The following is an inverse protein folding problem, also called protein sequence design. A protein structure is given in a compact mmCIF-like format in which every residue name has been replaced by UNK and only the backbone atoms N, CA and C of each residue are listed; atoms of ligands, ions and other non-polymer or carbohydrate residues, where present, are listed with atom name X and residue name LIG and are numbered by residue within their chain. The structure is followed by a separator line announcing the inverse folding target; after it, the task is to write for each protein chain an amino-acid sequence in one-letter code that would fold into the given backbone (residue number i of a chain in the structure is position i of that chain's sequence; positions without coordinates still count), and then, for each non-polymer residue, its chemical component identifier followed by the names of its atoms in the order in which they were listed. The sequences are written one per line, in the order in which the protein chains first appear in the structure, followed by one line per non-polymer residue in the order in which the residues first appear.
data_IF_394759139330
#
_entry.id   IF_394759139330
#
_cell.length_a   1.000
_cell.length_b   1.000
_cell.length_c   1.000
_cell.angle_alpha   90.00
_cell.angle_beta   90.00
_cell.angle_gamma   90.00
#
_symmetry.space_group_name_H-M   'P 1'
#
loop_
_entity.id
_entity.type
_entity.pdbx_description
1 polymer ?
#
# COMPACT_ATOMS: atom_id res chain seq x y z
N UNK A 1 17.03 25.77 14.14
CA UNK A 1 15.74 24.99 14.81
C UNK A 1 15.79 24.05 13.36
N UNK A 2 15.75 22.83 14.19
CA UNK A 2 15.71 21.80 13.10
C UNK A 2 14.19 21.48 12.70
N UNK A 3 13.47 21.68 11.64
CA UNK A 3 11.56 21.34 11.76
C UNK A 3 11.46 20.11 11.41
N UNK A 4 10.36 19.26 12.01
CA UNK A 4 10.36 17.90 11.23
C UNK A 4 8.99 18.08 10.53
N UNK A 5 8.62 17.26 9.76
CA UNK A 5 7.07 16.57 9.12
C UNK A 5 5.63 17.04 10.17
N UNK A 6 5.90 16.83 10.67
CA UNK A 6 5.20 17.12 11.98
C UNK A 6 4.30 18.45 12.44
N UNK A 7 6.12 19.13 13.06
CA UNK A 7 6.24 20.51 13.38
C UNK A 7 5.34 21.49 11.81
N UNK A 8 5.71 20.79 10.68
CA UNK A 8 5.37 21.78 9.24
C UNK A 8 3.79 21.51 9.23
N UNK A 9 3.05 20.79 9.64
CA UNK A 9 1.74 20.55 9.30
C UNK A 9 0.89 21.16 10.64
N UNK A 10 1.97 21.03 12.03
CA UNK A 10 1.31 22.04 13.09
C UNK A 10 1.28 23.26 12.36
N UNK A 11 2.38 23.90 12.09
CA UNK A 11 2.45 25.80 11.89
C UNK A 11 1.75 25.78 10.87
N UNK A 12 1.70 24.76 9.61
CA UNK A 12 0.37 25.21 8.94
C UNK A 12 -0.75 25.27 9.34
N UNK A 13 -1.14 24.67 10.53
CA UNK A 13 -2.41 24.62 11.25
C UNK A 13 -2.67 26.06 12.27
N UNK A 14 -1.38 26.59 13.09
CA UNK A 14 -1.03 27.64 13.45
C UNK A 14 -1.29 28.91 12.51
N UNK A 15 -1.02 28.32 11.50
CA UNK A 15 -1.24 30.16 10.23
C UNK A 15 -2.40 29.75 9.81
N UNK A 16 -3.07 29.29 10.09
CA UNK A 16 -4.84 29.12 9.05
C UNK A 16 -5.44 29.73 9.84
N UNK A 17 -4.92 30.11 11.44
CA UNK A 17 -5.60 30.74 12.36
C UNK A 17 -5.59 32.35 12.07
N UNK A 18 -4.30 32.58 11.99
CA UNK A 18 -3.92 34.08 11.75
C UNK A 18 -4.48 34.75 10.29
N UNK A 19 -4.19 33.84 8.93
CA UNK A 19 -4.89 33.69 7.69
C UNK A 19 -6.74 34.52 8.26
N UNK A 20 -6.93 33.28 9.06
CA UNK A 20 -8.81 33.41 9.35
C UNK A 20 -8.76 35.44 10.46
N UNK A 21 -8.06 35.14 11.47
CA UNK A 21 -8.19 36.25 12.02
C UNK A 21 -7.78 37.51 11.21
N UNK A 22 -6.73 37.88 10.03
CA UNK A 22 -6.29 38.81 9.13
C UNK A 22 -7.28 39.27 8.23
N UNK A 23 -8.44 38.38 7.81
CA UNK A 23 -9.63 38.34 6.81
C UNK A 23 -8.71 37.98 5.67
N UNK A 24 -7.83 36.85 5.37
CA UNK A 24 -7.07 37.09 4.37
C UNK A 24 -7.93 35.74 3.44
N UNK A 25 -8.13 35.82 2.24
CA UNK A 25 -8.87 35.00 1.25
C UNK A 25 -7.73 34.25 0.88
N UNK A 26 -7.77 32.66 0.79
CA UNK A 26 -7.23 31.40 0.14
C UNK A 26 -8.33 31.09 -0.70
N UNK A 27 -7.60 30.87 -2.07
CA UNK A 27 -8.10 30.81 -3.23
C UNK A 27 -8.68 29.34 -3.63
N UNK A 28 -8.15 28.31 -2.84
CA UNK A 28 -8.86 26.99 -2.95
C UNK A 28 -10.76 27.07 -2.71
N UNK A 29 -11.47 26.15 -4.13
CA UNK A 29 -12.32 25.83 -4.22
C UNK A 29 -12.46 24.37 -3.97
N UNK A 30 -11.56 23.55 -3.87
CA UNK A 30 -11.61 21.95 -4.09
C UNK A 30 -10.29 21.88 -3.12
N UNK A 31 -10.25 20.71 -2.35
CA UNK A 31 -9.03 19.89 -1.43
C UNK A 31 -9.55 18.04 -1.68
N UNK A 32 -8.34 18.23 -2.87
CA UNK A 32 -8.57 16.67 -3.38
C UNK A 32 -7.40 15.99 -2.31
N UNK A 33 -7.85 14.92 -1.62
CA UNK A 33 -6.86 13.98 -1.33
C UNK A 33 -6.98 12.23 -1.74
N UNK A 34 -5.85 11.93 -1.65
CA UNK A 34 -5.59 10.63 -1.88
C UNK A 34 -4.94 9.99 -1.48
N UNK A 35 -5.36 8.47 -1.19
CA UNK A 35 -4.75 7.76 -0.53
C UNK A 35 -5.24 7.83 1.07
N UNK A 36 -6.46 8.46 1.32
CA UNK A 36 -7.19 9.17 2.73
C UNK A 36 -6.90 7.81 3.75
N UNK A 37 -6.98 6.75 3.72
CA UNK A 37 -7.26 5.65 4.44
C UNK A 37 -5.51 5.66 5.29
N UNK A 38 -5.10 6.43 4.61
CA UNK A 38 -3.72 6.38 5.62
C UNK A 38 -3.07 7.64 6.45
N UNK A 39 -4.22 8.82 6.21
CA UNK A 39 -4.10 9.98 6.79
C UNK A 39 -4.27 9.87 8.29
N UNK A 40 -3.25 10.65 9.08
CA UNK A 40 -2.86 11.29 10.56
C UNK A 40 -4.06 12.17 10.72
N UNK A 41 -3.87 12.48 12.27
CA UNK A 41 -4.97 13.38 12.94
C UNK A 41 -4.57 14.60 12.53
N UNK A 42 -3.30 14.91 12.65
CA UNK A 42 -3.21 16.10 12.26
C UNK A 42 -3.47 16.62 10.92
N UNK A 43 -3.42 15.69 10.00
CA UNK A 43 -3.41 16.18 8.52
C UNK A 43 -5.13 16.17 8.43
N UNK A 44 -5.54 15.56 8.54
CA UNK A 44 -7.06 15.77 9.14
C UNK A 44 -7.72 16.94 9.51
N UNK A 45 -6.73 17.44 10.80
CA UNK A 45 -7.13 18.85 11.59
C UNK A 45 -6.91 19.55 10.34
N UNK A 46 -5.61 19.81 9.87
CA UNK A 46 -5.33 20.56 9.03
C UNK A 46 -6.24 20.57 7.77
N UNK A 47 -6.81 20.03 7.01
CA UNK A 47 -7.72 19.64 6.10
C UNK A 47 -9.15 20.60 6.76
N UNK A 48 -9.26 19.67 7.51
CA UNK A 48 -10.89 20.18 7.81
C UNK A 48 -10.90 21.45 8.32
N UNK A 49 -9.76 22.21 8.77
CA UNK A 49 -9.67 23.60 8.94
C UNK A 49 -9.43 24.60 7.85
N UNK A 50 -9.28 23.83 6.86
CA UNK A 50 -8.54 24.61 5.64
C UNK A 50 -10.04 24.75 4.81
N UNK A 51 -10.50 23.65 5.11
CA UNK A 51 -12.17 23.59 3.91
C UNK A 51 -13.13 24.62 4.96
N UNK A 52 -12.81 24.32 6.16
CA UNK A 52 -14.09 25.54 7.00
C UNK A 52 -13.60 27.11 6.99
N UNK A 53 -12.45 27.25 6.41
CA UNK A 53 -12.05 28.83 6.06
C UNK A 53 -12.10 28.99 4.66
N UNK A 54 -11.73 28.24 3.90
CA UNK A 54 -12.43 28.41 2.24
C UNK A 54 -13.66 27.87 1.57
N UNK A 55 -14.39 27.25 2.58
CA UNK A 55 -15.68 26.70 1.93
C UNK A 55 -15.03 25.91 1.14
N UNK A 56 -13.83 25.44 0.98
CA UNK A 56 -13.82 24.54 -0.32
C UNK A 56 -14.52 22.79 -0.16
N UNK A 57 -14.93 22.47 -1.29
CA UNK A 57 -15.31 21.16 -1.04
C UNK A 57 -14.31 20.05 -1.15
N UNK A 58 -14.53 19.17 -0.14
CA UNK A 58 -13.29 18.05 -0.01
C UNK A 58 -13.84 17.19 -0.35
N UNK A 59 -12.16 15.98 -1.06
CA UNK A 59 -12.83 15.29 -2.19
C UNK A 59 -11.85 14.42 -1.56
N UNK A 60 -12.39 13.09 -0.75
CA UNK A 60 -11.01 12.30 0.07
C UNK A 60 -11.58 10.83 -0.79
N UNK A 61 -10.40 9.99 -1.29
CA UNK A 61 -10.50 9.09 -2.24
C UNK A 61 -9.62 8.44 -1.31
N UNK A 62 -9.75 6.70 -1.35
CA UNK A 62 -9.00 5.63 -0.70
C UNK A 62 -9.72 4.32 -0.76
N UNK A 63 -8.27 3.73 -0.45
CA UNK A 63 -9.56 2.00 0.16
C UNK A 63 -8.71 1.41 1.71
N UNK A 64 -10.06 1.39 2.31
CA UNK A 64 -9.90 0.53 3.91
C UNK A 64 -9.02 -0.10 3.67
N UNK A 65 -8.96 -1.19 2.58
CA UNK A 65 -8.67 -2.63 2.69
C UNK A 65 -7.19 -2.33 2.59
N UNK A 66 -6.44 -1.10 2.09
CA UNK A 66 -5.02 -0.72 2.01
C UNK A 66 -4.27 -0.02 3.33
N UNK A 67 -5.38 0.02 4.12
CA UNK A 67 -4.61 0.89 5.40
C UNK A 67 -3.47 -0.23 6.03
N UNK A 68 -2.23 -0.24 5.59
CA UNK A 68 -1.94 -1.06 6.81
C UNK A 68 -0.40 -0.15 7.23
N UNK A 69 -0.82 1.47 7.38
CA UNK A 69 -0.16 2.10 8.24
C UNK A 69 -0.21 2.63 9.70
N UNK A 70 -1.19 1.94 10.22
CA UNK A 70 -1.55 2.03 11.54
C UNK A 70 -0.41 2.38 12.36
N UNK A 71 1.04 1.84 12.22
CA UNK A 71 1.93 1.92 13.22
C UNK A 71 2.82 3.43 12.46
N UNK A 72 2.23 3.89 11.64
CA UNK A 72 3.24 5.35 11.92
C UNK A 72 1.83 6.31 11.75
N UNK A 73 1.24 5.95 12.43
CA UNK A 73 -0.53 6.70 13.20
C UNK A 73 -1.24 7.61 12.45
N UNK A 74 -1.55 6.46 11.00
CA UNK A 74 -2.88 6.28 10.36
C UNK A 74 -3.42 6.20 10.86
N UNK A 75 -5.26 6.83 10.89
CA UNK A 75 -6.12 6.26 11.63
C UNK A 75 -7.45 5.87 11.12
N UNK A 76 -7.50 4.52 10.81
CA UNK A 76 -8.41 4.08 10.01
C UNK A 76 -10.18 4.82 9.93
N UNK A 77 -10.21 4.98 11.13
CA UNK A 77 -11.33 5.45 11.82
C UNK A 77 -11.80 6.81 11.24
N UNK A 78 -10.71 7.86 10.46
CA UNK A 78 -11.22 9.18 10.26
C UNK A 78 -11.78 8.73 8.65
N UNK A 79 -10.94 7.74 7.80
CA UNK A 79 -11.28 7.65 6.92
C UNK A 79 -13.31 6.88 6.97
N UNK A 80 -13.56 5.72 7.55
CA UNK A 80 -14.78 5.07 7.64
C UNK A 80 -16.03 6.08 7.98
N UNK A 81 -15.38 7.35 8.81
CA UNK A 81 -16.30 8.00 9.69
C UNK A 81 -16.05 9.01 8.80
N UNK A 82 -15.99 9.47 7.85
CA UNK A 82 -15.31 10.63 6.91
C UNK A 82 -16.81 11.54 6.75
N UNK A 83 -17.81 10.96 6.70
CA UNK A 83 -19.14 11.67 6.32
C UNK A 83 -19.42 12.21 8.10
N UNK A 84 -19.45 11.60 9.06
CA UNK A 84 -19.71 11.76 10.51
C UNK A 84 -18.91 13.27 10.81
N UNK A 85 -17.44 13.43 10.46
CA UNK A 85 -16.49 14.16 10.86
C UNK A 85 -16.32 15.28 9.99
N UNK A 86 -16.90 15.54 9.11
CA UNK A 86 -16.68 16.60 7.45
C UNK A 86 -18.34 17.35 7.42
N UNK A 87 -19.21 16.47 8.03
CA UNK A 87 -20.23 16.91 7.85
C UNK A 87 -21.59 16.13 6.11
N UNK A 88 -22.34 17.01 5.86
CA UNK A 88 -22.82 16.23 4.73
C UNK A 88 -21.93 16.16 3.65
N UNK A 89 -22.22 15.03 3.03
CA UNK A 89 -21.75 14.94 1.52
C UNK A 89 -22.46 13.43 0.95
N UNK A 90 -21.39 12.98 -0.18
CA UNK A 90 -21.66 11.95 -0.62
C UNK A 90 -20.57 10.83 -0.98
N UNK A 91 -21.06 9.45 -0.63
CA UNK A 91 -20.04 8.29 -0.72
C UNK A 91 -20.16 7.80 -1.99
N UNK A 92 -19.60 7.71 -2.69
CA UNK A 92 -19.47 6.67 -4.28
C UNK A 92 -18.26 5.62 -3.73
N UNK A 93 -18.62 4.15 -4.53
CA UNK A 93 -18.27 3.15 -4.76
C UNK A 93 -17.77 2.75 -5.52
N UNK A 94 -16.48 2.74 -6.03
CA UNK A 94 -16.04 2.08 -6.66
C UNK A 94 -16.06 0.44 -6.41
N UNK A 95 -16.83 -0.19 -7.54
CA UNK A 95 -16.84 -1.32 -6.88
C UNK A 95 -15.93 -2.51 -8.23
N UNK A 96 -15.75 -1.48 -9.41
CA UNK A 96 -15.26 -2.26 -10.51
C UNK A 96 -13.62 -2.26 -10.40
N UNK A 97 -12.97 -3.80 -10.80
CA UNK A 97 -11.35 -3.51 -10.89
C UNK A 97 -11.19 -4.10 -11.85
N UNK A 98 -9.97 -4.01 -12.53
CA UNK A 98 -9.22 -4.77 -13.58
C UNK A 98 -7.64 -4.83 -13.19
N UNK A 99 -7.32 -4.84 -12.18
CA UNK A 99 -6.31 -5.09 -11.77
C UNK A 99 -5.86 -6.73 -11.65
N UNK A 100 -6.89 -7.42 -10.92
CA UNK A 100 -6.24 -8.59 -10.03
C UNK A 100 -7.68 -9.28 -10.82
N UNK A 101 -7.16 -11.21 -10.74
CA UNK A 101 -8.26 -11.12 -11.03
C UNK A 101 -9.34 -11.94 -9.70
N UNK A 102 -10.79 -12.20 -10.25
CA UNK A 102 -11.72 -12.44 -9.27
C UNK A 102 -11.79 -13.41 -8.43
N UNK A 103 -10.94 -14.44 -8.60
CA UNK A 103 -10.83 -15.52 -7.10
C UNK A 103 -9.71 -15.02 -6.46
N UNK A 104 -8.60 -14.19 -6.93
CA UNK A 104 -7.40 -13.46 -6.08
C UNK A 104 -8.37 -12.58 -5.11
N UNK A 105 -8.99 -12.08 -5.58
CA UNK A 105 -10.16 -10.93 -5.08
C UNK A 105 -11.05 -11.45 -3.55
N UNK A 106 -11.33 -12.48 -4.08
CA UNK A 106 -12.38 -13.05 -3.63
C UNK A 106 -11.81 -13.79 -1.76
N UNK A 107 -10.37 -14.33 -2.53
CA UNK A 107 -9.46 -14.79 -1.46
C UNK A 107 -8.63 -13.46 -0.74
N UNK A 108 -8.51 -12.62 -1.13
CA UNK A 108 -7.88 -11.23 -0.39
C UNK A 108 -8.72 -10.75 0.42
N UNK A 109 -10.34 -10.35 0.09
CA UNK A 109 -11.25 -9.40 0.78
C UNK A 109 -11.89 -10.57 1.52
N UNK A 110 -11.68 -12.10 1.43
CA UNK A 110 -12.78 -12.68 2.62
C UNK A 110 -11.42 -12.59 3.29
N UNK A 111 -10.45 -12.67 3.13
CA UNK A 111 -9.37 -12.35 4.81
C UNK A 111 -9.43 -11.12 5.20
N UNK A 112 -9.91 -10.01 4.36
CA UNK A 112 -9.55 -8.55 4.88
C UNK A 112 -10.80 -8.24 5.87
N UNK A 113 -11.41 -8.78 5.66
CA UNK A 113 -13.35 -8.79 6.06
C UNK A 113 -13.48 -9.13 7.38
N UNK A 114 -12.33 -10.41 7.62
CA UNK A 114 -12.79 -10.76 9.09
C UNK A 114 -12.18 -9.62 10.01
N UNK A 115 -11.55 -8.73 10.00
CA UNK A 115 -11.58 -7.58 10.58
C UNK A 115 -13.06 -6.69 10.42
N UNK A 116 -13.79 -7.05 11.40
CA UNK A 116 -15.20 -5.64 11.73
C UNK A 116 -15.14 -4.06 11.38
N UNK A 117 -13.63 -3.84 11.77
CA UNK A 117 -13.60 -2.24 11.10
C UNK A 117 -13.55 -1.85 10.10
N UNK A 118 -13.65 -3.07 9.00
CA UNK A 118 -13.30 -2.74 7.36
C UNK A 118 -14.75 -2.65 6.80
N UNK A 119 -14.50 -2.00 5.81
CA UNK A 119 -16.19 -1.34 5.01
C UNK A 119 -16.21 -2.91 4.51
N UNK A 120 -17.26 -3.53 4.50
CA UNK A 120 -17.82 -4.50 2.95
C UNK A 120 -18.26 -3.54 2.53
N UNK A 121 -17.51 -4.56 0.82
CA UNK A 121 -17.55 -3.94 0.13
C UNK A 121 -17.35 -5.42 -1.17
N UNK A 122 -17.89 -5.71 -1.86
CA UNK A 122 -17.78 -6.87 -3.38
C UNK A 122 -16.99 -5.74 -4.43
N UNK A 123 -16.33 -6.38 -4.83
CA UNK A 123 -15.48 -5.96 -5.97
C UNK A 123 -15.58 -6.75 -7.02
N UNK A 124 -15.58 -6.26 -7.86
CA UNK A 124 -15.80 -7.06 -9.44
C UNK A 124 -14.73 -6.98 -10.33
N UNK A 125 -14.15 -8.16 -10.76
CA UNK A 125 -13.40 -7.72 -12.04
C UNK A 125 -13.18 -9.12 -13.07
N UNK A 126 -13.08 -8.49 -14.61
CA UNK A 126 -13.35 -9.44 -15.92
C UNK A 126 -12.43 -10.34 -15.97
N UNK A 127 -11.46 -9.86 -14.77
CA UNK A 127 -9.61 -11.28 -15.01
C UNK A 127 -10.13 -12.50 -14.27
N UNK A 128 -10.02 -13.17 -14.88
CA UNK A 128 -10.11 -15.17 -13.93
C UNK A 128 -8.53 -15.62 -13.94
N UNK A 129 -8.45 -16.38 -12.78
CA UNK A 129 -7.13 -17.15 -12.94
C UNK A 129 -7.31 -18.30 -11.88
N UNK A 130 -7.74 -19.17 -12.40
CA UNK A 130 -8.20 -20.41 -12.12
C UNK A 130 -7.15 -20.87 -10.25
N UNK A 131 -6.20 -20.53 -10.86
CA UNK A 131 -5.10 -20.82 -9.29
C UNK A 131 -4.43 -19.65 -8.73
N UNK A 132 -5.19 -18.69 -8.23
CA UNK A 132 -4.29 -17.43 -8.31
C UNK A 132 -3.26 -17.49 -6.77
N UNK A 133 -3.50 -18.60 -6.05
CA UNK A 133 -2.56 -18.77 -4.84
C UNK A 133 -1.76 -19.84 -4.80
N UNK A 134 -0.40 -20.36 -5.14
CA UNK A 134 -0.10 -21.53 -4.80
C UNK A 134 1.01 -21.29 -3.16
N UNK A 135 0.89 -22.34 -2.70
CA UNK A 135 1.71 -22.54 -1.21
C UNK A 135 2.65 -23.62 -1.55
N UNK A 136 3.85 -23.03 -1.35
CA UNK A 136 4.86 -24.15 -1.75
C UNK A 136 5.96 -23.91 -0.31
N UNK A 137 5.84 -25.27 0.28
CA UNK A 137 6.32 -25.64 1.72
C UNK A 137 8.20 -25.48 0.73
N UNK A 138 8.67 -25.45 2.15
CA UNK A 138 10.39 -25.38 2.23
C UNK A 138 10.79 -25.53 3.72
N UNK A 139 11.61 -26.23 3.90
CA UNK A 139 12.78 -27.12 5.08
C UNK A 139 13.07 -25.51 5.68
N UNK A 140 12.57 -25.32 7.05
CA UNK A 140 13.62 -23.90 8.12
C UNK A 140 14.05 -24.52 8.96
N UNK A 141 14.76 -25.69 9.30
CA UNK A 141 15.65 -26.39 9.77
C UNK A 141 16.68 -25.75 9.50
N UNK A 142 18.41 -26.63 10.28
CA UNK A 142 19.45 -25.20 10.24
C UNK A 142 19.95 -25.80 8.58
N UNK A 143 19.79 -25.87 7.28
CA UNK A 143 19.69 -25.30 6.58
C UNK A 143 19.01 -24.42 6.07
N UNK A 144 18.05 -23.94 6.43
CA UNK A 144 16.91 -22.76 5.95
C UNK A 144 17.56 -22.37 4.99
N UNK A 145 18.01 -21.31 5.29
CA UNK A 145 18.74 -20.40 3.96
C UNK A 145 19.17 -20.62 2.69
N UNK A 146 19.75 -22.29 2.49
CA UNK A 146 19.67 -23.00 1.30
C UNK A 146 18.39 -23.43 0.98
N UNK A 147 17.69 -24.10 1.85
CA UNK A 147 16.49 -24.66 1.47
C UNK A 147 15.37 -23.78 0.99
N UNK A 148 15.38 -22.35 1.11
CA UNK A 148 14.35 -21.07 0.94
C UNK A 148 15.18 -21.06 -0.60
N UNK A 149 16.13 -20.44 -0.29
CA UNK A 149 16.90 -20.39 -1.57
C UNK A 149 16.82 -21.15 -3.38
N UNK A 150 16.73 -22.45 -2.26
CA UNK A 150 16.49 -23.43 -3.71
C UNK A 150 15.21 -23.12 -4.33
N UNK A 151 14.19 -23.04 -3.18
CA UNK A 151 12.79 -23.27 -3.68
C UNK A 151 12.28 -22.52 -4.14
N UNK A 152 12.67 -20.95 -4.14
CA UNK A 152 12.66 -19.64 -4.75
C UNK A 152 13.12 -19.84 -6.20
N UNK A 153 14.44 -20.77 -6.44
CA UNK A 153 14.72 -20.61 -7.81
C UNK A 153 13.95 -21.66 -8.71
N UNK A 154 13.61 -22.53 -7.83
CA UNK A 154 12.57 -23.39 -8.93
C UNK A 154 11.77 -23.07 -9.04
N UNK A 155 10.64 -21.93 -7.75
CA UNK A 155 9.49 -21.37 -8.26
C UNK A 155 9.81 -20.10 -9.83
N UNK A 156 10.68 -19.60 -9.26
CA UNK A 156 11.17 -18.45 -10.35
C UNK A 156 11.57 -19.65 -12.15
N UNK A 157 12.19 -20.96 -11.94
CA UNK A 157 12.06 -21.60 -12.75
C UNK A 157 10.25 -22.10 -13.29
N UNK A 158 9.59 -22.63 -12.69
CA UNK A 158 7.87 -22.61 -13.12
C UNK A 158 7.49 -21.13 -13.77
N UNK A 159 7.40 -20.10 -13.14
CA UNK A 159 7.04 -19.06 -13.69
C UNK A 159 7.82 -18.89 -14.70
N UNK A 160 8.79 -18.84 -15.32
CA UNK A 160 9.44 -18.24 -16.67
C UNK A 160 8.88 -19.61 -17.46
N UNK A 161 9.05 -21.05 -17.25
CA UNK A 161 8.39 -22.38 -18.24
C UNK A 161 6.91 -21.49 -18.64
N UNK A 162 6.12 -21.37 -17.61
CA UNK A 162 4.96 -20.89 -17.99
C UNK A 162 4.67 -19.47 -18.50
N UNK A 163 5.06 -18.42 -18.00
CA UNK A 163 5.12 -16.90 -18.45
C UNK A 163 5.89 -16.58 -19.57
N UNK A 164 7.05 -17.00 -19.28
CA UNK A 164 8.03 -16.59 -20.30
C UNK A 164 9.41 -16.24 -19.45
N UNK A 165 10.57 -16.10 -20.02
CA UNK A 165 11.80 -15.40 -19.51
C UNK A 165 11.55 -13.70 -19.08
N UNK A 166 10.46 -12.67 -20.02
CA UNK A 166 10.20 -11.59 -20.00
C UNK A 166 9.24 -11.37 -19.08
N UNK A 167 8.78 -12.43 -18.17
CA UNK A 167 7.48 -11.96 -16.87
C UNK A 167 8.30 -11.31 -15.83
N UNK A 168 7.49 -10.29 -15.30
CA UNK A 168 8.16 -9.87 -13.82
C UNK A 168 7.97 -10.18 -13.18
N UNK A 169 8.49 -10.44 -12.00
CA UNK A 169 8.61 -11.25 -10.90
C UNK A 169 8.70 -10.75 -9.47
N UNK A 170 7.71 -10.13 -8.59
CA UNK A 170 8.15 -9.45 -7.79
C UNK A 170 8.00 -10.46 -6.50
N UNK A 171 9.46 -10.41 -5.83
CA UNK A 171 9.34 -10.95 -4.17
C UNK A 171 9.47 -9.89 -3.09
N UNK A 172 8.27 -10.64 -2.74
CA UNK A 172 7.51 -9.47 -1.06
C UNK A 172 8.62 -10.74 0.03
N UNK A 173 9.32 -9.27 1.04
CA UNK A 173 9.83 -9.91 1.79
C UNK A 173 8.66 -9.03 3.72
N UNK A 174 8.69 -9.59 4.38
CA UNK A 174 8.55 -8.74 5.67
C UNK A 174 9.43 -7.49 6.06
N UNK A 175 10.64 -7.75 5.64
CA UNK A 175 11.86 -6.90 6.35
C UNK A 175 12.81 -6.87 4.89
N UNK A 176 13.60 -5.76 4.77
CA UNK A 176 14.62 -5.49 4.13
C UNK A 176 15.65 -7.07 4.06
N UNK A 177 15.81 -7.15 5.37
CA UNK A 177 17.13 -8.24 5.57
C UNK A 177 16.58 -9.82 5.24
N UNK A 178 15.37 -9.70 5.00
CA UNK A 178 14.62 -10.97 4.08
C UNK A 178 15.50 -11.49 2.84
N UNK A 179 15.74 -10.56 2.05
CA UNK A 179 16.51 -10.67 0.93
C UNK A 179 17.80 -11.08 1.11
N UNK A 180 18.79 -10.51 2.26
CA UNK A 180 19.88 -10.89 2.69
C UNK A 180 20.11 -12.92 2.56
N UNK A 181 18.87 -13.27 3.25
CA UNK A 181 18.57 -15.06 3.59
C UNK A 181 18.93 -15.35 1.57
N UNK A 182 18.56 -14.73 0.72
CA UNK A 182 18.92 -15.32 -0.14
C UNK A 182 19.78 -14.93 -1.41
N UNK A 183 20.91 -13.56 -0.44
CA UNK A 183 22.08 -13.61 -1.13
C UNK A 183 23.34 -14.27 -0.85
N UNK A 184 22.99 -14.54 0.77
CA UNK A 184 24.01 -15.87 1.37
C UNK A 184 24.07 -16.99 1.01
N UNK A 185 23.39 -17.23 0.11
CA UNK A 185 23.92 -18.60 -0.35
C UNK A 185 24.23 -18.64 -1.87
N UNK A 186 24.46 -17.52 -2.48
CA UNK A 186 25.01 -17.05 -4.23
C UNK A 186 24.47 -17.46 -5.32
N UNK A 187 23.16 -17.57 -4.84
CA UNK A 187 21.82 -18.01 -6.09
C UNK A 187 21.61 -16.87 -6.06
N UNK A 188 21.68 -15.41 -5.46
CA UNK A 188 20.60 -14.66 -5.94
C UNK A 188 21.72 -13.67 -5.42
N UNK A 189 21.91 -12.27 -6.04
CA UNK A 189 22.77 -11.19 -5.88
C UNK A 189 21.88 -9.83 -6.32
N UNK A 190 21.99 -8.71 -5.09
CA UNK A 190 21.69 -7.62 -5.40
C UNK A 190 22.13 -6.95 -6.41
N UNK A 191 21.26 -5.80 -7.82
CA UNK A 191 21.37 -5.14 -8.18
C UNK A 191 20.63 -3.36 -8.39
N UNK A 192 20.98 -2.56 -8.55
CA UNK A 192 20.86 -0.99 -8.06
C UNK A 192 19.19 -1.14 -8.73
N UNK A 193 18.50 -0.21 -7.89
CA UNK A 193 16.82 0.09 -7.96
C UNK A 193 16.26 -1.33 -7.44
N UNK A 194 16.73 -2.13 -6.17
CA UNK A 194 15.55 -3.47 -5.89
C UNK A 194 15.23 -4.67 -6.93
N UNK A 195 16.13 -4.29 -7.73
CA UNK A 195 16.63 -6.02 -8.89
C UNK A 195 17.49 -6.66 -8.02
N UNK A 196 17.22 -7.57 -8.38
CA UNK A 196 17.44 -9.13 -8.16
C UNK A 196 17.91 -9.87 -9.30
N UNK A 197 19.06 -10.09 -9.12
CA UNK A 197 19.66 -11.43 -9.96
C UNK A 197 19.63 -12.57 -9.44
N UNK A 198 19.10 -13.85 -10.71
CA UNK A 198 18.81 -14.89 -10.52
C UNK A 198 20.63 -15.45 -11.03
N UNK A 199 21.54 -16.33 -10.56
CA UNK A 199 22.68 -16.89 -11.20
C UNK A 199 22.28 -17.90 -12.24
N UNK A 200 21.02 -18.92 -12.44
CA UNK A 200 20.65 -19.47 -12.93
C UNK A 200 19.65 -19.16 -13.67
N UNK A 201 18.96 -17.64 -13.64
CA UNK A 201 17.88 -16.89 -14.58
C UNK A 201 18.56 -15.72 -14.93
N UNK A 202 19.91 -15.23 -15.64
CA UNK A 202 20.61 -14.46 -15.29
C UNK A 202 19.80 -13.03 -16.03
N UNK A 203 18.52 -13.74 -16.95
CA UNK A 203 17.58 -12.49 -17.80
C UNK A 203 15.96 -12.20 -17.48
N UNK A 204 16.17 -13.07 -16.01
CA UNK A 204 14.99 -12.70 -15.64
C UNK A 204 14.74 -11.13 -14.82
N UNK A 205 13.64 -11.10 -15.09
CA UNK A 205 13.19 -9.58 -14.33
C UNK A 205 12.79 -9.69 -13.19
N UNK A 206 13.32 -9.97 -11.92
CA UNK A 206 13.39 -9.85 -10.57
C UNK A 206 13.30 -8.66 -10.08
N UNK A 207 12.33 -8.26 -8.76
CA UNK A 207 12.55 -7.23 -7.98
C UNK A 207 12.23 -7.28 -6.80
N UNK A 208 12.90 -7.14 -5.75
CA UNK A 208 12.50 -7.24 -4.28
C UNK A 208 11.67 -5.90 -3.50
N UNK A 209 10.89 -6.40 -2.72
CA UNK A 209 10.27 -5.34 -2.16
C UNK A 209 9.97 -5.86 -0.23
N UNK A 210 9.46 -4.79 0.28
CA UNK A 210 8.98 -4.79 1.15
C UNK A 210 7.26 -5.24 1.46
N UNK A 211 6.60 -5.57 1.81
CA UNK A 211 5.10 -5.39 1.99
C UNK A 211 4.75 -3.68 2.00
N UNK A 212 5.60 -3.27 2.89
CA UNK A 212 5.10 -1.94 3.10
C UNK A 212 5.50 -1.28 2.10
N UNK A 213 6.72 -1.33 1.16
CA UNK A 213 7.22 -0.26 0.24
C UNK A 213 6.50 -0.78 -1.44
N UNK A 214 5.77 -2.04 -1.34
CA UNK A 214 5.39 -2.58 -2.08
C UNK A 214 3.71 -2.07 -2.30
N UNK A 215 2.94 -0.75 -1.19
CA UNK A 215 2.18 -0.57 -1.48
C UNK A 215 2.46 1.18 -2.08
N UNK A 216 1.33 1.46 -3.35
CA UNK A 216 1.63 2.65 -4.13
C UNK A 216 2.07 2.61 -5.32
#
# INVERSE_FOLDING_TARGET
NQIDFADMINDAHFYLQEIEQQHITLPYKYIIIDEFQDIARQRFNLTKRLSEITKAKVVAVGDDWQSIYAFSGSDITLFTRFLQLMGAGTELKITHTYRNSQELIDIAGGFVQKNSAQIRKQLLSPKHLENPIVIEPFDDSVKMMASLSAKVEEIIGKIIDEFGIKSSILLIGRYNYDMYKLYKTGKFSELPGNKVKSEKYPNANITFMTAHSSKG
#
